data_IF_015168898132
#
_entry.id   IF_015168898132
#
_cell.length_a   1.000
_cell.length_b   1.000
_cell.length_c   1.000
_cell.angle_alpha   90.00
_cell.angle_beta   90.00
_cell.angle_gamma   90.00
#
_symmetry.space_group_name_H-M   'P 1'
#
loop_
_entity.id
_entity.type
_entity.pdbx_description
1 polymer ?
#
# COMPACT_ATOMS: atom_id res chain seq x y z
N UNK A 1 3.32 4.31 -9.51
CA UNK A 1 3.64 4.00 -7.85
C UNK A 1 3.26 2.61 -7.56
N UNK A 2 4.17 2.52 -6.94
CA UNK A 2 4.02 1.62 -6.33
C UNK A 2 3.93 1.03 -4.56
N UNK A 3 3.24 0.74 -3.84
CA UNK A 3 2.47 1.12 -2.66
C UNK A 3 2.67 -0.38 -1.90
N UNK A 4 3.12 -0.89 -0.94
CA UNK A 4 3.13 -1.50 -0.70
C UNK A 4 2.74 -1.57 1.19
N UNK A 5 1.60 -1.83 1.71
CA UNK A 5 1.43 -1.49 2.84
C UNK A 5 1.76 -3.01 4.04
N UNK A 6 2.09 -4.03 3.66
CA UNK A 6 2.76 -4.76 4.12
C UNK A 6 3.90 -4.76 4.81
N UNK A 7 4.81 -3.89 4.08
CA UNK A 7 6.02 -3.63 4.63
C UNK A 7 5.70 -2.10 5.55
N UNK A 8 4.92 -1.49 4.98
CA UNK A 8 4.96 -0.83 5.82
C UNK A 8 4.07 -0.94 7.19
N UNK A 9 3.41 -1.85 7.15
CA UNK A 9 2.70 -2.65 8.54
C UNK A 9 4.21 -3.19 9.19
N UNK A 10 4.98 -3.56 9.21
CA UNK A 10 6.10 -4.70 9.27
C UNK A 10 7.01 -3.49 10.14
N UNK A 11 7.23 -2.18 9.21
CA UNK A 11 7.97 -1.00 10.05
C UNK A 11 7.25 -0.46 11.05
N UNK A 12 5.60 -0.31 11.48
CA UNK A 12 5.20 0.08 12.54
C UNK A 12 5.00 1.66 11.93
N UNK A 13 4.91 2.23 10.53
CA UNK A 13 4.72 3.31 10.02
C UNK A 13 3.76 3.18 9.24
N UNK A 14 2.74 3.56 9.53
CA UNK A 14 1.01 3.06 8.82
C UNK A 14 0.74 4.52 7.68
N UNK A 15 0.53 4.54 6.65
CA UNK A 15 0.15 5.99 5.29
C UNK A 15 -1.08 6.19 5.94
N UNK A 16 -0.58 7.65 5.94
CA UNK A 16 -2.20 8.26 5.52
C UNK A 16 -2.75 7.56 4.46
N UNK A 17 -4.38 7.36 4.82
CA UNK A 17 -5.13 7.10 3.31
C UNK A 17 -4.62 7.94 2.01
N UNK A 18 -4.70 9.20 1.98
CA UNK A 18 -4.32 9.97 0.80
C UNK A 18 -3.04 9.37 0.12
N UNK A 19 -1.73 8.87 0.91
CA UNK A 19 -0.42 8.43 0.58
C UNK A 19 -0.94 7.61 -0.76
N UNK A 20 -1.43 7.01 -0.42
CA UNK A 20 -1.59 5.66 -1.46
C UNK A 20 -3.09 5.94 -2.65
N UNK A 21 -3.49 7.08 -2.92
CA UNK A 21 -4.41 7.18 -4.09
C UNK A 21 -3.66 7.61 -5.14
N UNK A 22 -3.81 7.29 -6.41
CA UNK A 22 -3.44 7.04 -7.22
C UNK A 22 -2.10 6.36 -7.81
N UNK A 23 -2.01 4.77 -7.19
CA UNK A 23 -1.19 3.99 -7.49
C UNK A 23 -1.12 3.17 -8.46
N UNK A 24 -0.26 2.83 -8.93
CA UNK A 24 -0.32 1.52 -9.88
C UNK A 24 -0.60 0.14 -9.65
N UNK A 25 -0.26 -0.05 -8.44
CA UNK A 25 0.10 -1.47 -7.67
C UNK A 25 0.20 -1.10 -6.36
N UNK A 26 -1.07 -1.11 -5.88
CA UNK A 26 -1.49 -1.42 -3.97
C UNK A 26 -0.80 -3.29 -3.61
N UNK A 27 -0.43 -3.43 -2.61
CA UNK A 27 -0.34 -4.34 -1.79
C UNK A 27 -0.34 -4.55 -0.43
N UNK A 28 -1.57 -4.94 0.13
CA UNK A 28 -2.19 -4.51 1.25
C UNK A 28 -1.42 -5.88 2.77
N UNK A 29 -1.94 -5.14 3.82
CA UNK A 29 -1.19 -5.51 4.62
C UNK A 29 -1.09 -7.49 4.59
N UNK A 30 -2.38 -7.79 4.29
CA UNK A 30 -2.52 -9.47 4.33
C UNK A 30 -1.84 -9.84 2.48
N UNK A 31 -1.14 -8.94 2.10
CA UNK A 31 -0.66 -9.16 0.92
C UNK A 31 -1.03 -9.68 -0.32
N UNK A 32 -2.98 -9.47 -0.13
CA UNK A 32 -3.57 -8.61 -1.38
C UNK A 32 -3.16 -8.00 -2.29
N UNK A 33 -3.04 -7.71 -3.47
CA UNK A 33 -2.41 -7.12 -4.76
C UNK A 33 -3.69 -6.32 -5.49
N UNK A 34 -3.76 -5.21 -5.59
CA UNK A 34 -4.83 -4.38 -6.31
C UNK A 34 -3.76 -3.56 -7.17
N UNK A 35 -4.18 -3.40 -8.70
CA UNK A 35 -3.80 -3.12 -9.84
C UNK A 35 -4.55 -1.74 -10.59
N UNK A 36 -3.52 -0.77 -10.68
CA UNK A 36 -4.45 0.40 -11.63
C UNK A 36 -5.65 1.11 -11.00
N UNK A 37 -5.34 1.67 -9.86
CA UNK A 37 -6.18 2.73 -8.78
C UNK A 37 -7.19 3.52 -9.81
#
# INVERSE_FOLDING_TARGET
RYVNLQAAARLGDPFPTDAYQGYDVLVEADGTSHFGQ
#
